data_IF_866354955758
#
_entry.id   IF_866354955758
#
_cell.length_a   1.000
_cell.length_b   1.000
_cell.length_c   1.000
_cell.angle_alpha   90.00
_cell.angle_beta   90.00
_cell.angle_gamma   90.00
#
_symmetry.space_group_name_H-M   'P 1'
#
loop_
_entity.id
_entity.type
_entity.pdbx_description
1 polymer ?
#
# COMPACT_ATOMS: atom_id res chain seq x y z
N UNK A 1 -2.51 12.85 35.21
CA UNK A 1 -2.41 11.52 35.02
C UNK A 1 -0.42 11.64 34.14
N UNK A 2 0.45 11.12 34.54
CA UNK A 2 1.79 11.16 34.22
C UNK A 2 2.07 9.49 33.48
N UNK A 3 1.94 9.31 32.04
CA UNK A 3 2.09 8.19 31.57
C UNK A 3 3.65 7.97 31.92
N UNK A 4 4.27 6.65 32.87
CA UNK A 4 5.54 6.31 32.57
C UNK A 4 6.21 6.28 31.64
N UNK A 5 7.33 6.92 31.51
CA UNK A 5 8.29 6.42 30.83
C UNK A 5 8.53 5.41 29.94
N UNK A 6 8.75 4.96 28.79
CA UNK A 6 8.86 3.71 27.99
C UNK A 6 10.14 3.67 28.83
N UNK A 7 9.90 2.07 28.88
CA UNK A 7 11.80 1.18 29.07
C UNK A 7 12.38 1.49 27.65
N UNK A 8 13.86 1.51 27.78
CA UNK A 8 14.58 2.00 26.88
C UNK A 8 14.86 0.48 25.82
N UNK A 9 14.63 -0.54 25.97
CA UNK A 9 14.72 -1.77 25.50
C UNK A 9 13.30 -1.57 24.31
N UNK A 10 12.10 -0.60 24.74
CA UNK A 10 10.99 -1.14 24.01
C UNK A 10 10.69 -0.14 23.45
N UNK A 11 11.64 1.12 23.52
CA UNK A 11 11.68 2.08 22.26
C UNK A 11 13.01 1.58 21.48
N UNK A 12 14.12 0.35 21.73
CA UNK A 12 14.36 0.08 20.83
C UNK A 12 13.99 -0.77 19.62
N UNK A 13 13.28 -1.72 20.20
CA UNK A 13 12.63 -2.45 19.71
C UNK A 13 10.96 -2.24 18.65
N UNK A 14 11.00 -1.41 19.10
CA UNK A 14 9.90 -0.26 18.19
C UNK A 14 10.69 0.51 17.34
N UNK A 15 11.49 0.84 17.44
CA UNK A 15 11.96 1.50 16.15
C UNK A 15 12.52 0.32 15.09
N UNK A 16 13.33 -0.36 15.69
CA UNK A 16 13.27 -1.67 14.40
C UNK A 16 12.27 -2.22 14.15
N UNK A 17 11.30 -2.87 14.85
CA UNK A 17 9.70 -3.01 13.82
C UNK A 17 9.20 -2.22 12.80
N UNK A 18 9.26 -0.76 13.29
CA UNK A 18 8.84 0.67 12.60
C UNK A 18 9.70 0.18 11.25
N UNK A 19 11.17 0.18 11.18
CA UNK A 19 12.05 0.16 9.90
C UNK A 19 11.80 -1.00 9.21
N UNK A 20 11.29 -2.43 9.51
CA UNK A 20 11.10 -3.46 8.92
C UNK A 20 9.06 -3.19 8.39
N UNK A 21 8.16 -2.82 8.89
CA UNK A 21 7.59 -2.08 8.66
C UNK A 21 7.43 -1.22 7.29
N UNK A 22 8.08 -0.59 7.08
CA UNK A 22 8.52 0.72 6.32
C UNK A 22 8.99 -0.17 5.01
N UNK A 23 10.04 -0.82 5.55
CA UNK A 23 10.72 -1.89 4.11
C UNK A 23 9.90 -2.71 3.93
N UNK A 24 9.07 -3.18 4.50
CA UNK A 24 7.73 -4.35 3.93
C UNK A 24 6.80 -3.37 3.35
N UNK A 25 6.57 -2.65 3.47
CA UNK A 25 4.68 -2.03 2.82
C UNK A 25 5.77 -1.67 1.96
N UNK A 26 6.86 -0.65 1.96
CA UNK A 26 7.31 0.23 0.65
C UNK A 26 7.93 -0.84 -0.32
N UNK A 27 8.68 -2.28 0.10
CA UNK A 27 9.52 -3.28 -0.95
C UNK A 27 7.87 -3.50 -1.95
N UNK A 28 6.98 -3.71 -0.92
CA UNK A 28 5.46 -4.32 -1.80
C UNK A 28 5.32 -3.14 -3.19
N UNK A 29 4.75 -2.09 -1.98
CA UNK A 29 4.57 -0.72 -3.47
C UNK A 29 5.79 -0.67 -4.61
N UNK A 30 7.08 -0.82 -4.33
CA UNK A 30 7.78 -0.56 -5.22
C UNK A 30 7.73 -2.15 -6.53
N UNK A 31 7.75 -2.99 -5.64
CA UNK A 31 7.63 -4.33 -6.48
C UNK A 31 5.94 -4.38 -7.35
N UNK A 32 4.93 -4.06 -6.75
CA UNK A 32 3.67 -3.87 -7.66
C UNK A 32 3.42 -3.06 -8.73
N UNK A 33 4.48 -1.41 -8.13
CA UNK A 33 4.12 -0.29 -9.32
C UNK A 33 5.24 -0.73 -10.62
N UNK A 34 6.23 -1.82 -10.35
CA UNK A 34 7.58 -1.57 -11.00
C UNK A 34 6.69 -2.91 -12.12
N UNK A 35 6.14 -3.97 -11.69
CA UNK A 35 5.01 -4.73 -12.32
C UNK A 35 3.97 -3.96 -13.29
N UNK A 36 3.78 -3.12 -13.03
CA UNK A 36 3.06 -2.27 -13.73
C UNK A 36 3.05 -1.28 -14.79
N UNK A 37 4.43 -0.96 -13.84
CA UNK A 37 4.81 0.26 -15.16
C UNK A 37 5.76 -0.33 -16.36
N UNK A 38 5.40 -1.79 -16.88
CA UNK A 38 6.02 -2.15 -18.08
C UNK A 38 4.60 -1.85 -19.12
N UNK A 39 3.32 -1.97 -18.73
CA UNK A 39 2.67 -2.50 -19.14
C UNK A 39 0.98 -1.48 -18.52
N UNK A 40 1.44 -0.15 -19.03
CA UNK A 40 -0.22 1.15 -18.27
C UNK A 40 -1.26 0.42 -19.08
N UNK A 41 -1.39 -0.05 -20.51
CA UNK A 41 -2.42 -0.67 -20.72
C UNK A 41 -3.28 -1.57 -19.94
N UNK A 42 -2.75 -2.49 -19.23
CA UNK A 42 -3.62 -3.47 -18.43
C UNK A 42 -3.47 -2.68 -17.02
N UNK A 43 -2.82 -1.89 -16.31
CA UNK A 43 -3.10 -1.11 -15.33
C UNK A 43 -4.48 -0.34 -15.56
N UNK A 44 -4.69 0.09 -16.84
CA UNK A 44 -5.77 0.53 -17.02
C UNK A 44 -6.66 -0.34 -16.77
N UNK A 45 -6.83 -1.50 -17.62
CA UNK A 45 -7.53 -2.45 -17.72
C UNK A 45 -7.46 -3.19 -16.58
N UNK A 46 -7.20 -3.43 -15.81
CA UNK A 46 -7.58 -4.13 -14.32
C UNK A 46 -8.61 -2.66 -13.71
N UNK A 47 -8.38 -1.48 -13.56
CA UNK A 47 -8.97 -0.18 -13.03
C UNK A 47 -10.13 -0.20 -13.33
N UNK A 48 -11.08 -0.40 -14.67
CA UNK A 48 -11.84 -0.53 -15.13
C UNK A 48 -12.37 -1.78 -14.87
N UNK A 49 -11.81 -3.28 -14.90
CA UNK A 49 -12.79 -4.26 -14.84
C UNK A 49 -13.28 -4.11 -13.13
N UNK A 50 -12.74 -3.17 -12.02
CA UNK A 50 -13.56 -3.06 -10.93
C UNK A 50 -14.90 -1.74 -11.68
N UNK A 51 -15.02 -1.73 -12.75
CA UNK A 51 -16.48 -0.70 -12.73
C UNK A 51 -16.81 -0.06 -11.50
N UNK A 52 -16.04 0.62 -10.81
CA UNK A 52 -16.38 1.26 -9.88
C UNK A 52 -16.58 2.87 -10.48
N UNK A 53 -15.16 3.16 -11.66
CA UNK A 53 -15.64 4.78 -12.01
C UNK A 53 -15.78 4.64 -12.85
N UNK A 54 -16.07 5.61 -13.57
CA UNK A 54 -16.24 6.57 -14.94
C UNK A 54 -15.32 6.03 -15.76
N UNK A 55 -15.19 5.55 -17.38
CA UNK A 55 -14.22 5.39 -17.81
C UNK A 55 -13.06 6.52 -17.89
N UNK A 56 -13.35 7.41 -18.04
CA UNK A 56 -12.23 8.71 -18.29
C UNK A 56 -11.22 8.41 -16.71
N UNK A 57 -11.86 8.63 -15.54
CA UNK A 57 -11.69 8.37 -14.00
C UNK A 57 -10.65 7.13 -14.03
N UNK A 58 -11.22 6.02 -14.66
CA UNK A 58 -10.69 4.43 -14.37
C UNK A 58 -9.50 5.04 -15.12
N UNK A 59 -9.42 5.25 -16.08
CA UNK A 59 -8.27 5.74 -17.45
C UNK A 59 -6.99 6.30 -16.66
N UNK A 60 -7.46 7.55 -16.10
CA UNK A 60 -6.44 8.47 -15.77
C UNK A 60 -5.83 7.43 -14.39
N UNK A 61 -6.67 7.16 -13.44
CA UNK A 61 -6.33 6.38 -12.34
C UNK A 61 -5.53 5.28 -12.40
N UNK A 62 -5.36 3.94 -13.64
CA UNK A 62 -4.42 2.93 -13.84
C UNK A 62 -3.38 3.61 -14.34
N UNK A 63 -3.43 4.38 -15.17
CA UNK A 63 -2.22 5.08 -15.63
C UNK A 63 -1.17 6.03 -14.98
N UNK A 64 -1.76 6.50 -13.41
CA UNK A 64 -1.08 7.56 -12.54
C UNK A 64 -0.84 6.35 -11.48
N UNK A 65 -1.32 5.58 -11.49
CA UNK A 65 -1.50 4.35 -10.33
C UNK A 65 0.07 3.92 -9.88
N UNK A 66 0.46 3.17 -11.13
CA UNK A 66 2.05 3.19 -10.72
C UNK A 66 3.11 3.66 -10.89
N UNK A 67 2.62 5.00 -10.94
CA UNK A 67 3.82 6.03 -10.51
C UNK A 67 3.87 6.34 -9.22
N UNK A 68 2.19 6.48 -8.87
CA UNK A 68 2.01 7.04 -7.32
C UNK A 68 2.69 5.66 -6.47
N UNK A 69 2.31 4.15 -6.74
CA UNK A 69 2.85 3.35 -5.95
C UNK A 69 4.65 3.04 -5.96
N UNK A 70 5.15 3.47 -7.07
CA UNK A 70 6.54 3.34 -6.34
C UNK A 70 7.01 4.81 -5.85
N UNK A 71 6.72 5.99 -5.93
CA UNK A 71 6.76 7.27 -5.31
C UNK A 71 6.53 6.70 -3.59
N UNK A 72 5.85 6.13 -3.38
CA UNK A 72 5.53 5.78 -1.94
C UNK A 72 6.09 4.79 -1.62
N UNK A 73 6.27 3.78 -2.44
CA UNK A 73 7.48 2.41 -2.13
C UNK A 73 8.91 3.23 -1.63
N UNK A 74 9.59 4.38 -2.73
CA UNK A 74 10.75 5.22 -2.38
C UNK A 74 10.74 5.58 -0.66
N UNK A 75 9.75 6.38 -0.91
CA UNK A 75 9.72 7.71 0.12
C UNK A 75 9.67 6.80 1.82
N UNK A 76 8.79 5.53 1.56
CA UNK A 76 8.48 4.53 2.76
C UNK A 76 10.58 3.70 3.00
N UNK A 77 11.01 3.38 1.57
CA UNK A 77 12.21 2.83 1.91
C UNK A 77 13.32 3.75 2.39
N UNK A 78 13.22 4.75 1.66
CA UNK A 78 14.40 5.80 1.83
C UNK A 78 13.97 6.61 3.62
N UNK A 79 12.65 6.39 3.75
CA UNK A 79 12.31 6.91 5.18
C UNK A 79 11.99 8.65 5.34
N UNK A 80 11.90 9.42 4.10
CA UNK A 80 11.37 10.37 3.62
C UNK A 80 10.32 10.76 3.45
N UNK A 81 9.60 11.84 4.12
CA UNK A 81 8.41 11.70 4.29
C UNK A 81 7.62 10.80 4.87
N UNK A 82 7.78 9.86 5.99
CA UNK A 82 7.56 8.41 6.08
C UNK A 82 6.24 8.51 6.37
N UNK A 83 6.15 9.16 7.12
CA UNK A 83 4.23 9.26 7.66
C UNK A 83 3.54 9.94 6.56
N UNK A 84 3.43 10.96 5.56
CA UNK A 84 2.81 11.34 4.12
C UNK A 84 2.90 9.89 3.78
N UNK A 85 4.00 9.48 3.02
CA UNK A 85 4.12 8.06 2.46
C UNK A 85 3.26 6.89 3.14
N UNK A 86 3.13 6.78 4.60
CA UNK A 86 2.19 5.48 5.01
C UNK A 86 0.83 6.31 5.27
N UNK A 87 0.48 7.45 4.91
CA UNK A 87 -0.49 7.99 4.87
C UNK A 87 -1.61 7.88 3.60
N UNK A 88 -0.79 8.06 2.46
CA UNK A 88 -1.08 7.82 1.08
C UNK A 88 -0.99 6.28 1.09
N UNK A 89 -0.12 5.40 1.21
CA UNK A 89 -0.35 3.92 1.07
C UNK A 89 -1.68 3.54 1.97
N UNK A 90 -1.83 4.07 3.23
CA UNK A 90 -3.13 2.87 4.06
C UNK A 90 -4.23 3.79 2.92
N UNK A 91 -4.47 5.08 2.54
CA UNK A 91 -5.85 4.97 1.66
C UNK A 91 -5.97 4.31 0.30
N UNK A 92 -4.21 4.38 -0.19
CA UNK A 92 -4.33 3.26 -1.49
C UNK A 92 -5.32 1.32 -1.08
N UNK A 93 -4.46 0.77 0.00
CA UNK A 93 -4.97 -0.19 0.53
C UNK A 93 -6.22 0.09 1.10
N UNK A 94 -6.65 0.62 1.71
CA UNK A 94 -8.35 0.78 1.93
C UNK A 94 -9.01 0.79 1.14
N UNK A 95 -8.63 1.81 -0.84
CA UNK A 95 -9.37 2.15 -1.99
C UNK A 95 -9.17 0.37 -2.62
N UNK A 96 -8.11 -0.14 -2.55
CA UNK A 96 -8.30 -1.82 -3.34
C UNK A 96 -9.06 -2.61 -2.17
N UNK A 97 -9.22 -2.76 -0.77
CA UNK A 97 -9.65 -3.42 -0.58
C UNK A 97 -11.20 -3.17 -0.04
N UNK A 98 -11.94 -2.14 -0.63
CA UNK A 98 -13.02 -1.99 -1.01
C UNK A 98 -13.19 -2.11 -2.03
N UNK A 99 -12.48 -1.68 -2.96
CA UNK A 99 -12.15 -2.22 -4.73
C UNK A 99 -13.00 -4.80 -4.51
N UNK A 100 -11.71 -4.52 -3.87
CA UNK A 100 -12.32 -6.14 -3.90
C UNK A 100 -13.01 -6.83 -3.20
N UNK A 101 -14.09 -6.24 -2.14
CA UNK A 101 -14.74 -6.58 -1.52
C UNK A 101 -16.19 -6.25 -2.60
N UNK A 102 -16.27 -5.36 -2.84
CA UNK A 102 -17.34 -4.54 -4.28
C UNK A 102 -17.36 -6.04 -4.97
N UNK A 103 -16.65 -6.09 -5.79
CA UNK A 103 -16.11 -6.89 -6.88
C UNK A 103 -16.65 -8.39 -6.57
N UNK A 104 -16.11 -8.52 -5.04
CA UNK A 104 -17.16 -9.99 -4.77
C UNK A 104 -18.24 -10.01 -4.49
N UNK A 105 -18.97 -9.13 -3.70
CA UNK A 105 -20.07 -8.82 -3.49
C UNK A 105 -21.02 -8.89 -4.64
N UNK A 106 -20.35 -8.48 -5.80
CA UNK A 106 -21.62 -8.17 -6.90
C UNK A 106 -21.14 -9.37 -8.05
N UNK A 107 -20.33 -10.81 -7.42
CA UNK A 107 -20.03 -11.77 -8.73
C UNK A 107 -19.34 -11.51 -9.56
N UNK A 108 -18.58 -10.51 -9.39
CA UNK A 108 -17.63 -10.16 -10.52
C UNK A 108 -16.20 -10.96 -10.71
N UNK A 109 -15.85 -11.74 -11.26
CA UNK A 109 -14.62 -12.36 -11.49
C UNK A 109 -13.59 -11.92 -12.11
N UNK A 110 -12.73 -11.22 -11.54
CA UNK A 110 -11.74 -10.57 -11.69
C UNK A 110 -10.33 -10.97 -11.14
N UNK A 111 -9.29 -10.88 -11.97
CA UNK A 111 -8.19 -10.69 -11.28
C UNK A 111 -7.85 -8.98 -10.93
N UNK A 112 -7.51 -8.91 -9.48
CA UNK A 112 -7.86 -7.25 -9.21
C UNK A 112 -6.31 -6.59 -9.43
N UNK A 113 -5.45 -7.41 -10.01
CA UNK A 113 -4.03 -6.55 -10.88
C UNK A 113 -3.22 -6.44 -9.48
N UNK A 114 -3.39 -6.33 -8.46
CA UNK A 114 -2.31 -6.12 -7.40
C UNK A 114 -0.81 -6.08 -7.53
N UNK A 115 -0.68 -6.81 -8.42
CA UNK A 115 1.42 -7.23 -8.90
C UNK A 115 0.98 -7.05 -10.41
N UNK A 116 0.25 -6.65 -10.90
CA UNK A 116 0.18 -6.61 -12.45
C UNK A 116 -0.90 -7.26 -12.69
N UNK A 117 -1.45 -7.56 -14.32
CA UNK A 117 -2.33 -8.00 -15.30
C UNK A 117 -3.18 -7.76 -15.04
N UNK A 118 -4.41 -8.32 -14.40
CA UNK A 118 -5.77 -7.66 -14.14
C UNK A 118 -6.56 -8.09 -15.22
N UNK A 119 -8.58 -7.99 -15.00
CA UNK A 119 -9.25 -8.08 -15.98
C UNK A 119 -9.87 -9.64 -15.59
N UNK A 120 -10.60 -10.05 -16.36
CA UNK A 120 -11.48 -11.47 -16.03
C UNK A 120 -10.57 -12.16 -16.06
N UNK A 121 -11.25 -12.99 -14.55
CA UNK A 121 -10.22 -14.75 -14.32
C UNK A 121 -11.30 -15.50 -13.47
N UNK A 122 -11.20 -16.67 -14.13
CA UNK A 122 -12.77 -17.57 -13.68
C UNK A 122 -12.16 -18.41 -12.41
N UNK A 123 -11.13 -17.98 -11.46
CA UNK A 123 -10.77 -18.41 -10.58
C UNK A 123 -10.92 -17.26 -8.89
N UNK A 124 -10.77 -15.98 -9.74
CA UNK A 124 -10.69 -14.85 -9.05
C UNK A 124 -10.95 -15.16 -7.72
N UNK A 125 -12.57 -15.27 -7.82
CA UNK A 125 -13.23 -15.87 -6.25
C UNK A 125 -12.48 -16.63 -5.13
N UNK A 126 -11.48 -17.63 -5.25
CA UNK A 126 -10.76 -18.12 -4.42
C UNK A 126 -9.76 -17.05 -4.20
N UNK A 127 -9.08 -16.18 -4.64
CA UNK A 127 -7.61 -15.29 -4.40
C UNK A 127 -8.37 -14.29 -3.74
N UNK A 128 -9.73 -13.89 -3.65
CA UNK A 128 -10.19 -12.24 -3.01
C UNK A 128 -9.75 -12.38 -1.20
N UNK A 129 -10.03 -13.80 -0.57
CA UNK A 129 -10.18 -13.75 1.05
C UNK A 129 -8.38 -13.54 1.07
N UNK A 130 -7.48 -14.02 -0.10
CA UNK A 130 -6.31 -13.97 0.00
C UNK A 130 -5.23 -12.45 0.00
N UNK A 131 -6.03 -11.78 -1.32
CA UNK A 131 -5.43 -10.52 -1.74
C UNK A 131 -6.23 -9.54 -0.06
N UNK A 132 -7.38 -9.52 0.10
CA UNK A 132 -7.91 -8.37 1.17
C UNK A 132 -7.07 -8.82 1.85
N UNK A 133 -7.35 -10.26 2.97
CA UNK A 133 -6.03 -10.42 3.86
C UNK A 133 -4.53 -9.90 3.77
N UNK A 134 -3.66 -9.95 2.51
CA UNK A 134 -2.35 -9.38 2.51
C UNK A 134 -2.35 -8.15 2.14
N UNK A 135 -3.62 -7.30 2.02
CA UNK A 135 -3.86 -5.63 2.08
C UNK A 135 -3.86 -5.01 3.52
N UNK A 136 -5.21 -6.07 4.19
CA UNK A 136 -5.70 -5.62 5.97
C UNK A 136 -4.12 -5.29 5.82
N UNK A 137 -3.05 -6.81 6.28
CA UNK A 137 -1.54 -6.48 6.86
C UNK A 137 -0.78 -5.45 6.68
N UNK A 138 -0.75 -5.53 5.23
CA UNK A 138 -0.26 -4.02 4.77
C UNK A 138 -1.00 -2.77 5.38
N UNK A 139 -1.81 -2.68 5.17
CA UNK A 139 -2.33 -1.05 6.23
C UNK A 139 -2.55 -1.02 7.72
N UNK A 140 -2.15 -2.10 8.18
CA UNK A 140 -1.94 -2.58 9.94
C UNK A 140 -0.11 -2.03 9.80
N UNK A 141 0.35 -2.41 8.99
CA UNK A 141 1.66 -2.08 9.12
C UNK A 141 2.13 -0.65 8.73
N UNK A 142 1.41 0.30 7.38
CA UNK A 142 0.96 1.44 7.09
C UNK A 142 1.11 2.38 8.45
N UNK A 143 -0.38 2.05 8.98
CA UNK A 143 -0.87 2.64 10.72
C UNK A 143 -0.01 2.55 11.56
N UNK A 144 0.80 0.88 11.84
CA UNK A 144 2.17 1.26 12.70
C UNK A 144 3.35 1.96 12.43
N UNK A 145 3.85 1.93 11.29
CA UNK A 145 4.63 3.01 10.68
C UNK A 145 3.78 4.66 10.97
N UNK A 146 2.68 5.18 11.38
CA UNK A 146 1.91 6.64 11.73
C UNK A 146 2.20 6.24 13.19
N UNK A 147 2.02 5.70 13.64
CA UNK A 147 2.42 5.47 15.09
C UNK A 147 3.38 5.54 15.82
N UNK A 148 4.78 5.01 15.09
CA UNK A 148 6.20 5.25 15.87
C UNK A 148 6.69 5.89 15.42
N UNK A 149 6.71 7.25 16.20
CA UNK A 149 6.90 8.47 15.68
C UNK A 149 8.97 8.60 15.54
N UNK A 150 9.53 7.96 15.97
CA UNK A 150 10.95 7.27 15.27
C UNK A 150 11.30 6.04 14.80
N UNK A 151 11.38 5.75 13.32
CA UNK A 151 11.51 4.19 13.02
C UNK A 151 13.19 4.88 12.82
N UNK A 152 13.85 3.35 13.02
CA UNK A 152 15.41 3.23 12.98
C UNK A 152 16.03 4.05 11.24
N UNK A 153 16.94 4.22 10.91
CA UNK A 153 16.87 4.55 9.96
C UNK A 153 16.33 5.69 9.01
N UNK A 154 15.85 6.64 9.35
CA UNK A 154 14.53 7.63 8.41
C UNK A 154 15.37 8.79 8.06
N UNK A 155 15.59 8.89 6.84
CA UNK A 155 15.92 10.09 6.70
C UNK A 155 15.07 11.48 7.13
N UNK A 156 14.35 11.13 7.63
CA UNK A 156 13.21 11.75 8.85
C UNK A 156 14.06 12.68 9.75
N UNK A 157 14.53 11.74 10.37
CA UNK A 157 15.34 11.95 11.39
C UNK A 157 16.45 13.49 11.67
N UNK A 158 17.27 12.75 10.21
CA UNK A 158 18.20 13.73 9.94
C UNK A 158 17.59 14.72 9.21
N UNK A 159 16.59 15.05 8.35
CA UNK A 159 16.10 16.31 7.18
C UNK A 159 15.13 17.45 8.34
N UNK A 160 14.16 16.42 9.46
CA UNK A 160 13.20 17.06 10.23
C UNK A 160 13.89 16.32 11.99
N UNK A 161 14.88 17.18 12.16
CA UNK A 161 15.38 17.03 13.54
C UNK A 161 13.91 17.59 14.39
N UNK A 162 13.45 16.96 15.07
CA UNK A 162 12.16 17.80 15.92
C UNK A 162 13.33 17.55 17.55
#
# INVERSE_FOLDING_TARGET
MLRPAPRPTVEHVRGWLGLLARLVVGGVWLYAGWLKFGDPAASTTAVRAYQLLPLDVADAVGRVLPAVEIGVGLLLVAGLLSRVAAVVSALLLVGFVVGIVSVWLRGIPIDCGCFGGGGYDPDAFSQYPWEIARDVGLLLASAFVLVVRRTRLALDNVVFPA
#
